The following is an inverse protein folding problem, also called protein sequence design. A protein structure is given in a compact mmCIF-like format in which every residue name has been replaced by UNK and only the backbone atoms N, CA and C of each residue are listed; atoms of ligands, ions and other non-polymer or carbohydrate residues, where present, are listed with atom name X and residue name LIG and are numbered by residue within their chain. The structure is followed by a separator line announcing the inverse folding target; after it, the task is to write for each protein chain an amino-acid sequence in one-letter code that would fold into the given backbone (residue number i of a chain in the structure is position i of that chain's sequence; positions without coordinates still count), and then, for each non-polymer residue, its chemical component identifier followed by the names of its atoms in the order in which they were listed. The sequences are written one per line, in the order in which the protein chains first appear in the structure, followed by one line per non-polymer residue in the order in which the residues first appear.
data_IF_369971074163
#
_entry.id   IF_369971074163
#
_cell.length_a   1.000
_cell.length_b   1.000
_cell.length_c   1.000
_cell.angle_alpha   90.00
_cell.angle_beta   90.00
_cell.angle_gamma   90.00
#
_symmetry.space_group_name_H-M   'P 1'
#
loop_
_entity.id
_entity.type
_entity.pdbx_description
1 polymer ?
#
# COMPACT_ATOMS: atom_id res chain seq x y z
N UNK A 1 0.67 -5.84 -19.04
CA UNK A 1 0.60 -7.26 -18.89
C UNK A 1 -1.24 -6.45 -18.26
N UNK A 2 -2.27 -7.25 -18.51
CA UNK A 2 -3.56 -7.23 -18.08
C UNK A 2 -3.59 -8.51 -16.69
N UNK A 3 -4.02 -8.56 -16.05
CA UNK A 3 -5.03 -9.36 -15.09
C UNK A 3 -5.66 -9.96 -15.67
N UNK A 4 -6.01 -11.16 -15.77
CA UNK A 4 -7.47 -12.05 -16.73
C UNK A 4 -8.54 -11.85 -15.63
N UNK A 5 -8.17 -11.57 -14.45
CA UNK A 5 -8.66 -11.50 -13.06
C UNK A 5 -8.21 -10.43 -11.76
N UNK A 6 -9.41 -9.53 -11.55
CA UNK A 6 -9.31 -8.92 -10.42
C UNK A 6 -9.28 -9.26 -8.89
N UNK A 7 -9.03 -9.60 -7.81
CA UNK A 7 -9.40 -10.07 -6.89
C UNK A 7 -9.47 -9.47 -5.92
N UNK A 8 -10.56 -9.86 -4.57
CA UNK A 8 -10.61 -8.62 -3.47
C UNK A 8 -9.50 -9.83 -2.28
N UNK A 9 -8.74 -8.62 -1.62
CA UNK A 9 -7.78 -10.00 -0.60
C UNK A 9 -8.61 -8.79 0.87
N UNK A 10 -8.87 -9.93 2.13
CA UNK A 10 -9.28 -9.14 2.81
C UNK A 10 -8.46 -9.32 4.51
N UNK A 11 -7.37 -8.89 4.57
CA UNK A 11 -6.45 -9.10 5.73
C UNK A 11 -6.85 -8.48 7.34
N UNK A 12 -7.52 -9.45 8.11
CA UNK A 12 -8.22 -9.22 8.92
C UNK A 12 -8.45 -9.84 10.26
N UNK A 13 -8.82 -9.48 11.46
CA UNK A 13 -8.11 -10.26 13.00
C UNK A 13 -7.43 -9.10 13.47
N UNK A 14 -7.31 -9.79 14.99
CA UNK A 14 -5.97 -8.96 15.62
C UNK A 14 -5.04 -9.20 16.21
N UNK A 15 -4.55 -10.25 15.41
CA UNK A 15 -3.11 -9.71 15.16
C UNK A 15 -1.86 -9.15 14.16
N UNK A 16 -1.18 -8.74 15.19
CA UNK A 16 -0.10 -7.78 14.25
C UNK A 16 0.17 -8.54 12.81
N UNK A 17 0.66 -7.65 10.93
CA UNK A 17 0.76 -7.92 10.02
C UNK A 17 -0.24 -7.57 8.86
N UNK A 18 -1.68 -6.79 9.57
CA UNK A 18 -2.33 -7.01 8.50
C UNK A 18 -1.84 -5.60 7.30
N UNK A 19 -1.20 -4.62 7.83
CA UNK A 19 -1.02 -3.59 7.10
C UNK A 19 0.40 -4.19 6.24
N UNK A 20 1.33 -4.69 6.96
CA UNK A 20 2.78 -5.21 6.40
C UNK A 20 2.31 -5.88 5.34
N UNK A 21 1.13 -6.73 4.99
CA UNK A 21 1.05 -7.95 3.89
C UNK A 21 0.26 -7.35 3.14
N UNK A 22 -0.54 -6.17 3.22
CA UNK A 22 -0.73 -5.20 2.13
C UNK A 22 0.34 -4.71 1.30
N UNK A 23 1.15 -3.42 2.00
CA UNK A 23 2.05 -3.19 1.55
C UNK A 23 3.13 -3.94 1.03
N UNK A 24 3.15 -5.46 1.55
CA UNK A 24 4.26 -6.05 1.00
C UNK A 24 3.69 -6.40 -0.42
N UNK A 25 2.59 -6.65 -0.85
CA UNK A 25 1.64 -6.62 -2.00
C UNK A 25 1.84 -5.69 -2.90
N UNK A 26 1.33 -4.49 -2.25
CA UNK A 26 1.82 -2.88 -2.70
C UNK A 26 2.99 -3.27 -3.66
N UNK A 27 4.13 -3.61 -2.85
CA UNK A 27 5.92 -3.30 -3.15
C UNK A 27 6.34 -4.05 -4.51
N UNK A 28 5.46 -5.58 -4.13
CA UNK A 28 5.49 -6.52 -5.01
C UNK A 28 5.16 -6.06 -6.70
N UNK A 29 3.57 -5.65 -6.64
CA UNK A 29 2.86 -5.03 -7.59
C UNK A 29 3.61 -4.12 -8.28
N UNK A 30 4.38 -3.01 -7.43
CA UNK A 30 4.82 -1.80 -7.86
C UNK A 30 6.28 -2.21 -8.43
N UNK A 31 7.38 -3.28 -7.77
CA UNK A 31 8.78 -3.99 -8.06
C UNK A 31 8.29 -4.35 -10.11
N UNK A 32 6.97 -4.64 -10.42
CA UNK A 32 6.76 -5.10 -12.00
C UNK A 32 6.14 -4.28 -12.48
N UNK A 33 6.51 -3.26 -12.32
CA UNK A 33 5.84 -1.83 -13.13
C UNK A 33 4.16 -1.88 -12.84
N UNK A 34 3.82 -2.40 -12.73
CA UNK A 34 2.17 -2.16 -12.06
C UNK A 34 2.46 -0.80 -11.14
N UNK A 35 1.11 -0.09 -11.35
CA UNK A 35 0.62 1.10 -10.80
C UNK A 35 -0.15 0.95 -10.02
N UNK A 36 0.61 1.18 -8.37
CA UNK A 36 -0.33 1.18 -7.26
C UNK A 36 -0.64 1.84 -6.71
N UNK A 37 -2.06 2.37 -5.86
CA UNK A 37 -2.27 3.59 -5.11
C UNK A 37 -2.72 2.90 -3.87
N UNK A 38 -2.64 2.85 -2.23
CA UNK A 38 -2.69 3.16 -1.16
C UNK A 38 -3.47 4.35 -0.78
N UNK A 39 -4.54 3.74 0.24
CA UNK A 39 -5.09 4.86 0.71
C UNK A 39 -5.18 4.55 2.38
N UNK A 40 -4.81 5.27 3.15
CA UNK A 40 -4.43 4.90 4.86
C UNK A 40 -5.64 5.63 5.12
N UNK A 41 -6.82 5.23 5.82
CA UNK A 41 -8.11 6.17 6.63
C UNK A 41 -7.30 6.56 7.98
N UNK A 42 -6.88 6.12 9.04
CA UNK A 42 -6.60 6.30 10.55
C UNK A 42 -4.81 6.59 10.37
N UNK A 43 -4.40 6.50 10.06
CA UNK A 43 -2.92 7.05 9.90
C UNK A 43 -2.25 8.40 9.49
N UNK A 44 -2.52 9.33 11.01
CA UNK A 44 -2.45 10.81 10.52
C UNK A 44 -1.26 10.92 10.88
N UNK A 45 -0.38 11.80 9.76
CA UNK A 45 1.43 12.70 10.03
C UNK A 45 2.41 11.65 10.57
N UNK A 46 2.89 10.59 10.85
CA UNK A 46 4.29 9.62 11.18
C UNK A 46 5.18 9.30 10.19
N UNK A 47 6.32 10.02 10.60
CA UNK A 47 7.02 9.92 9.72
C UNK A 47 7.63 7.81 9.46
N UNK A 48 6.43 7.44 8.25
CA UNK A 48 6.75 6.16 7.93
C UNK A 48 7.65 5.35 7.17
N UNK A 49 8.07 4.64 6.91
CA UNK A 49 9.22 4.02 6.73
C UNK A 49 8.46 3.81 5.29
N UNK A 50 7.20 3.32 5.19
CA UNK A 50 5.91 2.92 3.78
C UNK A 50 6.23 4.38 2.75
N UNK A 51 5.81 5.42 3.35
CA UNK A 51 5.75 6.49 2.46
C UNK A 51 6.94 7.40 1.87
N UNK A 52 8.33 6.99 2.92
CA UNK A 52 9.54 7.31 2.26
C UNK A 52 9.84 6.32 0.93
N UNK A 53 9.58 5.14 0.74
CA UNK A 53 9.60 3.89 0.05
C UNK A 53 8.17 4.56 -1.29
N UNK A 54 7.53 4.75 -0.73
CA UNK A 54 6.56 5.19 -2.13
C UNK A 54 7.51 6.46 -3.04
N UNK A 55 7.81 7.33 -2.26
CA UNK A 55 8.63 8.41 -2.94
C UNK A 55 9.55 8.00 -3.80
N UNK A 56 10.02 6.73 -3.47
CA UNK A 56 11.23 6.70 -4.91
C UNK A 56 10.92 5.78 -5.19
N UNK A 57 9.69 4.76 -5.17
CA UNK A 57 9.09 4.14 -6.16
C UNK A 57 8.00 5.01 -6.80
N UNK A 58 8.08 5.98 -7.14
CA UNK A 58 7.27 6.94 -7.75
C UNK A 58 8.03 6.79 -9.28
N UNK A 59 6.31 6.46 -10.25
CA UNK A 59 5.28 6.61 -10.05
C UNK A 59 4.65 5.54 -9.81
N UNK A 60 5.23 4.75 -9.39
CA UNK A 60 4.54 2.96 -9.57
C UNK A 60 3.83 2.67 -8.32
N UNK A 61 4.38 3.37 -7.17
CA UNK A 61 3.77 3.90 -5.70
C UNK A 61 3.12 4.67 -5.51
N UNK A 62 1.64 5.04 -4.87
CA UNK A 62 1.44 6.13 -4.33
C UNK A 62 0.76 6.11 -3.25
N UNK A 63 1.11 6.50 -2.11
CA UNK A 63 0.93 6.45 -0.63
C UNK A 63 -0.14 7.68 -0.37
N UNK A 64 -1.55 7.89 0.16
CA UNK A 64 -2.33 8.68 0.58
C UNK A 64 -2.98 8.74 1.41
N UNK A 65 -2.10 9.17 2.73
CA UNK A 65 -2.47 9.68 4.36
C UNK A 65 -4.02 10.75 4.07
N UNK A 66 -5.33 9.41 4.24
CA UNK A 66 -6.73 10.26 4.70
C UNK A 66 -7.12 9.97 5.97
N UNK A 67 -8.09 11.06 6.54
CA UNK A 67 -8.22 10.51 7.77
C UNK A 67 -7.88 11.77 8.56
N UNK A 68 -8.76 12.46 9.77
CA UNK A 68 -8.16 13.01 10.80
C UNK A 68 -7.31 12.28 11.71
N UNK A 69 -6.17 13.32 12.38
CA UNK A 69 -5.77 12.67 13.18
C UNK A 69 -6.20 12.21 14.61
#
# INVERSE_FOLDING_TARGET
MKLDQGCIQVYTGNGKGKTTAALGLAFRAAGRGFQVLVIQFMKGGGPYGEHEAAKRLAPELTIIATGRP
#
